data_IF_061476173314
#
_entry.id   IF_061476173314
#
_cell.length_a   1.000
_cell.length_b   1.000
_cell.length_c   1.000
_cell.angle_alpha   90.00
_cell.angle_beta   90.00
_cell.angle_gamma   90.00
#
_symmetry.space_group_name_H-M   'P 1'
#
loop_
_entity.id
_entity.type
_entity.pdbx_description
1 polymer ?
#
# COMPACT_ATOMS: atom_id res chain seq x y z
N UNK A 1 -28.11 -3.71 2.67
CA UNK A 1 -27.46 -5.57 2.36
C UNK A 1 -27.28 -5.36 0.53
N UNK A 2 -26.25 -5.56 0.22
CA UNK A 2 -25.47 -5.94 -0.68
C UNK A 2 -25.80 -5.18 -2.53
N UNK A 3 -24.92 -4.22 -2.21
CA UNK A 3 -24.52 -3.32 -3.46
C UNK A 3 -22.99 -4.25 -4.41
N UNK A 4 -22.58 -4.93 -3.92
CA UNK A 4 -21.44 -5.45 -4.41
C UNK A 4 -21.49 -6.92 -4.61
N UNK A 5 -22.57 -7.76 -4.01
CA UNK A 5 -22.56 -9.20 -4.12
C UNK A 5 -23.43 -9.78 -5.83
N UNK A 6 -23.67 -9.23 -6.28
CA UNK A 6 -24.59 -9.48 -7.54
C UNK A 6 -23.72 -9.03 -8.59
N UNK A 7 -22.70 -9.69 -9.31
CA UNK A 7 -22.25 -9.57 -10.59
C UNK A 7 -21.78 -10.83 -11.60
N UNK A 8 -21.06 -12.31 -10.75
CA UNK A 8 -20.43 -13.15 -11.00
C UNK A 8 -20.10 -14.25 -10.00
N UNK A 9 -20.73 -15.38 -10.01
CA UNK A 9 -20.61 -16.71 -10.21
C UNK A 9 -19.84 -17.40 -8.69
N UNK A 10 -20.45 -17.69 -7.58
CA UNK A 10 -20.16 -18.67 -6.95
C UNK A 10 -19.29 -19.61 -7.30
N UNK A 11 -18.10 -20.13 -7.82
CA UNK A 11 -16.68 -20.55 -7.59
C UNK A 11 -15.60 -20.34 -7.58
N UNK A 12 -15.04 -20.37 -6.07
CA UNK A 12 -13.65 -19.66 -6.15
C UNK A 12 -13.18 -19.17 -5.06
N UNK A 13 -14.37 -18.81 -3.99
CA UNK A 13 -13.94 -17.89 -2.71
C UNK A 13 -12.73 -18.30 -1.70
N UNK A 14 -12.80 -19.55 -1.82
CA UNK A 14 -11.27 -20.51 -0.45
C UNK A 14 -10.02 -20.46 -1.13
N UNK A 15 -10.36 -20.47 -2.27
CA UNK A 15 -8.72 -20.58 -3.19
C UNK A 15 -8.14 -19.35 -3.13
N UNK A 16 -8.27 -18.15 -3.15
CA UNK A 16 -7.72 -16.83 -3.22
C UNK A 16 -7.22 -15.92 -1.76
N UNK A 17 -8.25 -16.81 -0.94
CA UNK A 17 -8.48 -16.06 0.88
C UNK A 17 -6.69 -16.51 1.13
N UNK A 18 -6.07 -17.28 1.00
CA UNK A 18 -4.77 -18.05 1.47
C UNK A 18 -4.34 -17.21 1.23
N UNK A 19 -3.70 -17.05 -0.28
CA UNK A 19 -3.19 -15.86 -0.80
C UNK A 19 -2.96 -15.02 -0.38
N UNK A 20 -4.30 -14.27 -0.64
CA UNK A 20 -4.74 -12.87 -0.26
C UNK A 20 -4.74 -12.44 1.05
N UNK A 21 -4.53 -13.09 2.03
CA UNK A 21 -3.96 -13.18 3.48
C UNK A 21 -2.80 -13.16 3.69
N UNK A 22 -1.39 -14.01 3.13
CA UNK A 22 0.14 -13.98 2.82
C UNK A 22 0.04 -13.14 2.16
N UNK A 23 -0.32 -12.51 1.26
CA UNK A 23 0.44 -10.95 0.45
C UNK A 23 0.02 -9.74 1.42
N UNK A 24 -1.19 -10.10 2.28
CA UNK A 24 -1.59 -8.71 3.24
C UNK A 24 -1.06 -8.53 4.48
N UNK A 25 -0.56 -9.59 5.05
CA UNK A 25 0.37 -9.90 6.32
C UNK A 25 2.04 -9.25 5.63
N UNK A 26 2.42 -9.74 4.53
CA UNK A 26 3.48 -9.58 4.30
C UNK A 26 3.94 -7.71 3.59
N UNK A 27 3.08 -7.41 3.59
CA UNK A 27 2.21 -5.67 3.31
C UNK A 27 2.35 -4.92 4.77
N UNK A 28 1.63 -5.54 5.65
CA UNK A 28 1.65 -4.99 6.94
C UNK A 28 3.07 -5.28 7.51
N UNK A 29 3.42 -6.38 7.85
CA UNK A 29 4.93 -6.60 8.28
C UNK A 29 5.85 -5.51 7.43
N UNK A 30 6.01 -5.13 6.31
CA UNK A 30 6.49 -4.64 5.55
C UNK A 30 6.73 -2.78 6.01
N UNK A 31 5.37 -2.94 5.83
CA UNK A 31 4.92 -1.26 6.18
C UNK A 31 5.39 -0.84 7.75
N UNK A 32 5.38 -2.17 8.89
CA UNK A 32 5.61 -1.59 10.11
C UNK A 32 7.23 -1.28 10.29
N UNK A 33 8.14 -1.49 9.65
CA UNK A 33 9.28 -1.76 9.65
C UNK A 33 10.18 -0.31 9.80
N UNK A 34 10.35 0.02 11.08
CA UNK A 34 10.75 1.04 11.58
C UNK A 34 11.81 2.01 10.72
N UNK A 35 12.32 1.87 9.74
CA UNK A 35 13.02 2.65 8.82
C UNK A 35 12.01 3.45 8.26
N UNK A 36 11.02 3.79 7.96
CA UNK A 36 10.25 4.34 7.25
C UNK A 36 9.61 5.97 7.98
N UNK A 37 9.70 5.58 9.73
CA UNK A 37 8.94 6.32 10.72
C UNK A 37 10.33 6.76 11.46
N UNK A 38 11.18 6.16 11.66
CA UNK A 38 12.79 6.73 12.29
C UNK A 38 13.37 7.70 10.86
N UNK A 39 13.78 7.35 10.04
CA UNK A 39 14.73 7.78 9.38
C UNK A 39 14.00 8.63 8.01
N UNK A 40 12.79 8.43 7.36
CA UNK A 40 12.30 8.71 6.47
C UNK A 40 11.13 9.36 6.54
N UNK A 41 11.05 9.61 8.35
CA UNK A 41 9.93 10.92 8.86
C UNK A 41 8.39 10.65 8.42
N UNK A 42 8.11 9.26 8.30
CA UNK A 42 6.74 9.08 7.92
C UNK A 42 6.13 9.20 9.31
N UNK A 43 5.06 9.74 9.27
CA UNK A 43 4.31 9.60 10.87
C UNK A 43 4.10 8.56 11.74
N UNK A 44 4.20 8.40 12.30
CA UNK A 44 4.24 7.48 13.38
C UNK A 44 2.44 7.43 13.88
N UNK A 45 1.70 7.43 13.38
CA UNK A 45 0.08 7.48 13.88
C UNK A 45 -0.44 6.70 12.82
N UNK A 46 -1.83 6.11 13.39
CA UNK A 46 -3.29 5.48 12.59
C UNK A 46 -3.12 6.09 11.28
N UNK A 47 -3.21 7.02 10.65
CA UNK A 47 -3.23 7.61 9.43
C UNK A 47 -2.11 7.25 8.80
N UNK A 48 -0.25 7.52 9.36
CA UNK A 48 0.60 7.23 8.93
C UNK A 48 0.78 5.56 8.03
N UNK A 49 0.41 4.44 9.43
CA UNK A 49 1.09 3.56 9.25
C UNK A 49 -0.29 2.80 8.37
N UNK A 50 -1.24 3.40 7.70
CA UNK A 50 -2.50 2.95 6.66
C UNK A 50 -1.92 3.45 5.46
N UNK A 51 -1.19 4.59 5.36
CA UNK A 51 -0.44 4.91 4.31
C UNK A 51 0.52 4.43 3.75
N UNK A 52 1.67 4.04 4.93
CA UNK A 52 2.42 2.84 4.49
C UNK A 52 2.08 1.79 4.00
N UNK A 53 1.06 1.04 4.66
CA UNK A 53 0.17 -0.76 4.12
C UNK A 53 -0.44 0.06 2.93
N UNK A 54 -1.20 0.96 2.52
CA UNK A 54 -1.88 1.65 0.96
C UNK A 54 -0.39 1.65 -0.16
N UNK A 55 1.12 2.25 -0.16
CA UNK A 55 1.85 2.37 -0.58
C UNK A 55 2.58 1.22 -1.11
N UNK A 56 2.79 0.22 -0.25
CA UNK A 56 2.85 -1.78 -0.49
C UNK A 56 1.91 -2.17 -1.30
N UNK A 57 0.62 -1.89 -1.01
CA UNK A 57 -0.53 -2.75 -1.42
C UNK A 57 -0.55 -1.94 -2.56
N UNK A 58 -0.40 -0.80 -3.27
CA UNK A 58 -0.08 -0.42 -4.75
C UNK A 58 0.56 -1.10 -5.65
N UNK A 59 1.68 -1.36 -4.85
CA UNK A 59 3.11 -1.82 -5.54
C UNK A 59 2.40 -2.95 -6.19
N UNK A 60 1.86 -4.07 -4.74
CA UNK A 60 1.25 -5.30 -5.31
C UNK A 60 1.02 -5.85 -6.62
N UNK A 61 -0.43 -4.57 -5.60
CA UNK A 61 -1.80 -4.27 -6.78
C UNK A 61 -1.49 -4.09 -8.56
N UNK A 62 -0.59 -3.32 -8.48
CA UNK A 62 0.21 -2.49 -9.88
C UNK A 62 0.95 -4.21 -10.41
N UNK A 63 1.68 -4.77 -10.24
CA UNK A 63 2.11 -6.49 -10.16
C UNK A 63 0.93 -7.35 -10.74
N UNK A 64 0.23 -7.46 -10.20
CA UNK A 64 -0.99 -7.98 -10.15
C UNK A 64 -1.77 -7.62 -11.49
N UNK A 65 -1.91 -6.25 -11.69
CA UNK A 65 -2.79 -5.92 -12.67
C UNK A 65 -1.73 -6.60 -14.27
N UNK A 66 -0.61 -6.93 -14.02
CA UNK A 66 -0.06 -6.72 -15.58
C UNK A 66 -0.63 -8.46 -16.09
N UNK A 67 -1.17 -9.07 -14.92
CA UNK A 67 -1.46 -10.92 -15.26
C UNK A 67 -2.95 -11.03 -15.18
N UNK A 68 -4.10 -9.63 -15.19
CA UNK A 68 -5.48 -9.50 -14.50
C UNK A 68 -6.59 -10.29 -14.35
N UNK A 69 -6.22 -11.18 -16.23
CA UNK A 69 -7.01 -12.45 -16.08
C UNK A 69 -6.82 -13.64 -15.16
N UNK A 70 -5.59 -13.61 -14.50
CA UNK A 70 -5.11 -14.93 -13.54
C UNK A 70 -5.01 -14.13 -12.36
N UNK A 71 -5.08 -13.09 -12.68
CA UNK A 71 -5.02 -12.10 -10.72
C UNK A 71 -6.16 -11.52 -10.43
N UNK A 72 -7.05 -11.40 -11.07
CA UNK A 72 -8.02 -10.39 -11.33
C UNK A 72 -8.66 -10.62 -9.09
N UNK A 73 -9.53 -11.78 -9.49
CA UNK A 73 -9.77 -12.72 -8.16
C UNK A 73 -8.85 -12.44 -6.98
N UNK A 74 -7.94 -12.37 -6.87
CA UNK A 74 -6.33 -12.77 -5.99
C UNK A 74 -6.14 -11.03 -5.59
N UNK A 75 -6.57 -10.11 -6.67
CA UNK A 75 -6.53 -8.46 -6.57
C UNK A 75 -7.45 -8.11 -5.50
N UNK A 76 -8.78 -8.49 -6.18
CA UNK A 76 -10.12 -8.09 -5.08
C UNK A 76 -9.82 -8.43 -3.82
N UNK A 77 -9.77 -10.25 -3.59
CA UNK A 77 -9.35 -10.47 -2.51
C UNK A 77 -8.54 -9.64 -1.33
N UNK A 78 -7.56 -9.62 -1.52
CA UNK A 78 -6.23 -8.53 -1.37
C UNK A 78 -6.96 -6.92 -0.82
N UNK A 79 -7.29 -7.06 -1.67
CA UNK A 79 -7.99 -4.87 -1.23
C UNK A 79 -9.10 -5.32 -0.41
N UNK A 80 -10.13 -6.31 -0.62
CA UNK A 80 -11.93 -6.45 0.68
C UNK A 80 -11.00 -7.10 1.69
N UNK A 81 -9.97 -7.76 1.71
CA UNK A 81 -9.50 -8.17 3.50
C UNK A 81 -8.50 -7.33 3.74
N UNK A 82 -7.88 -5.92 3.19
CA UNK A 82 -7.41 -4.80 3.49
C UNK A 82 -8.02 -3.71 4.46
N UNK A 83 -9.43 -3.53 3.32
CA UNK A 83 -10.48 -2.70 4.01
C UNK A 83 -11.23 -3.33 5.14
N UNK A 84 -11.62 -4.67 4.97
CA UNK A 84 -12.23 -4.85 6.30
C UNK A 84 -11.22 -5.01 7.54
N UNK A 85 -9.90 -5.53 7.70
CA UNK A 85 -9.29 -5.06 8.68
C UNK A 85 -8.96 -3.53 9.17
N UNK A 86 -9.17 -2.63 8.10
CA UNK A 86 -8.99 -1.19 8.54
C UNK A 86 -10.53 -1.04 9.21
N UNK A 87 -11.35 -1.76 8.52
CA UNK A 87 -13.38 -1.83 9.31
C UNK A 87 -12.75 -1.82 10.66
N UNK A 88 -12.56 -3.00 11.31
CA UNK A 88 -12.09 -3.58 12.55
C UNK A 88 -10.84 -2.71 13.25
N UNK A 89 -9.79 -2.40 12.61
CA UNK A 89 -9.43 -1.68 13.85
C UNK A 89 -9.54 -0.57 13.95
N UNK A 90 -10.58 0.21 13.29
CA UNK A 90 -11.10 1.73 13.71
C UNK A 90 -12.11 1.29 14.68
N UNK A 91 -12.99 0.27 14.52
CA UNK A 91 -14.12 -0.12 15.38
C UNK A 91 -13.39 -0.21 16.62
N UNK A 92 -12.23 -0.87 17.05
CA UNK A 92 -11.09 -1.30 18.18
C UNK A 92 -10.96 -0.11 18.69
N UNK A 93 -10.47 0.87 18.04
CA UNK A 93 -10.24 2.12 18.38
C UNK A 93 -11.47 2.93 18.81
N UNK A 94 -12.29 2.51 19.04
CA UNK A 94 -13.82 2.99 19.53
C UNK A 94 -14.03 4.26 18.13
N UNK A 95 -13.83 3.85 17.02
CA UNK A 95 -15.04 5.07 16.65
C UNK A 95 -16.00 4.30 15.94
N UNK A 96 -17.22 5.04 16.59
CA UNK A 96 -18.58 4.64 16.35
C UNK A 96 -19.04 4.50 14.90
N UNK A 97 -19.91 3.04 14.99
CA UNK A 97 -20.44 2.52 13.96
C UNK A 97 -20.70 3.97 12.80
N UNK A 98 -21.74 4.68 13.27
CA UNK A 98 -21.84 5.24 12.33
C UNK A 98 -20.82 6.55 11.46
N UNK A 99 -20.00 6.49 12.19
CA UNK A 99 -19.03 7.67 11.90
C UNK A 99 -17.81 6.29 10.90
N UNK A 100 -17.76 4.95 11.55
CA UNK A 100 -16.28 4.32 10.75
C UNK A 100 -16.56 3.90 9.61
N UNK A 101 -17.86 3.53 8.67
CA UNK A 101 -18.20 3.29 7.44
C UNK A 101 -18.03 4.75 6.33
N UNK A 102 -18.07 6.01 6.96
CA UNK A 102 -17.97 7.21 6.50
C UNK A 102 -16.11 7.12 6.43
N UNK A 103 -15.34 7.20 7.17
CA UNK A 103 -13.93 6.98 7.32
C UNK A 103 -13.41 5.84 6.03
N UNK A 104 -14.20 4.46 6.25
CA UNK A 104 -13.62 3.58 5.36
C UNK A 104 -13.87 4.12 4.06
N UNK A 105 -14.96 4.78 3.59
CA UNK A 105 -14.94 5.13 2.06
C UNK A 105 -14.07 6.44 1.89
N UNK A 106 -14.03 7.15 3.12
CA UNK A 106 -13.12 8.62 2.57
C UNK A 106 -11.38 8.02 2.62
N UNK A 107 -11.03 6.80 3.39
CA UNK A 107 -10.07 6.26 2.99
C UNK A 107 -9.71 5.44 1.55
N UNK A 108 -10.42 4.74 0.83
CA UNK A 108 -10.60 4.01 0.00
C UNK A 108 -10.90 4.85 -1.33
N UNK A 109 -11.43 6.06 -1.29
CA UNK A 109 -11.23 7.68 -2.39
C UNK A 109 -9.60 7.95 -2.14
N UNK A 110 -9.15 7.90 -1.02
CA UNK A 110 -7.76 8.41 -0.91
C UNK A 110 -6.62 7.52 -1.79
N UNK A 111 -7.25 5.93 -1.64
CA UNK A 111 -6.54 5.00 -2.29
C UNK A 111 -6.44 4.93 -3.69
N UNK A 112 -7.66 5.10 -3.90
CA UNK A 112 -7.59 5.11 -5.63
C UNK A 112 -6.96 6.65 -6.06
N UNK A 113 -7.23 7.43 -5.43
CA UNK A 113 -6.24 8.78 -5.87
C UNK A 113 -4.58 8.61 -5.96
N UNK A 114 -4.28 7.91 -4.76
CA UNK A 114 -3.22 7.30 -4.51
C UNK A 114 -2.32 6.59 -5.58
N UNK A 115 -3.18 5.55 -6.13
CA UNK A 115 -3.00 4.45 -7.30
C UNK A 115 -2.75 5.34 -8.50
N UNK A 116 -3.04 6.36 -8.86
CA UNK A 116 -3.23 7.35 -9.80
C UNK A 116 -2.25 7.77 -9.79
N UNK A 117 -1.86 8.33 -8.74
CA UNK A 117 -0.60 9.61 -8.29
C UNK A 117 0.60 9.06 -8.39
N UNK A 118 0.66 7.25 -7.95
CA UNK A 118 1.95 6.89 -8.01
C UNK A 118 2.09 6.17 -9.03
N UNK A 119 1.35 5.54 -9.97
CA UNK A 119 1.60 5.19 -11.04
C UNK A 119 1.96 6.38 -12.47
N UNK A 120 1.39 7.49 -12.44
CA UNK A 120 1.91 8.31 -12.90
C UNK A 120 3.41 8.76 -11.88
N UNK A 121 3.42 8.86 -11.28
CA UNK A 121 4.96 9.47 -10.72
C UNK A 121 6.13 8.43 -11.13
N UNK A 122 5.74 6.74 -10.91
CA UNK A 122 6.64 6.31 -11.80
C UNK A 122 6.96 5.75 -12.85
N UNK A 123 5.71 6.40 -14.14
CA UNK A 123 5.79 6.79 -15.30
C UNK A 123 6.27 7.65 -15.29
N UNK A 124 6.47 9.26 -14.87
CA UNK A 124 6.96 10.72 -15.47
C UNK A 124 8.74 10.73 -14.84
N UNK A 125 8.79 10.16 -13.89
CA UNK A 125 10.10 10.48 -13.34
C UNK A 125 9.63 10.94 -11.65
N UNK A 126 11.12 10.96 -10.59
CA UNK A 126 11.55 11.04 -9.84
C UNK A 126 10.84 12.45 -9.20
N UNK A 127 10.71 13.62 -9.55
CA UNK A 127 9.77 14.73 -9.57
C UNK A 127 8.44 14.64 -9.63
N UNK A 128 8.28 13.83 -10.43
CA UNK A 128 6.71 13.43 -10.07
C UNK A 128 5.81 12.87 -9.04
N UNK A 129 7.01 11.81 -9.18
CA UNK A 129 6.78 10.86 -7.43
C UNK A 129 6.92 11.31 -6.55
N UNK A 130 8.44 12.23 -6.18
CA UNK A 130 8.29 12.79 -5.02
C UNK A 130 7.36 13.94 -4.75
N UNK A 131 6.35 14.33 -5.67
CA UNK A 131 5.47 15.57 -5.66
C UNK A 131 4.07 14.71 -4.83
N UNK A 132 3.96 13.37 -5.62
CA UNK A 132 3.02 12.61 -5.37
C UNK A 132 3.00 12.16 -3.94
N UNK A 133 4.48 11.75 -3.60
CA UNK A 133 4.56 11.26 -2.10
C UNK A 133 4.38 12.58 -0.87
N UNK A 134 4.47 13.61 -0.84
CA UNK A 134 4.47 15.15 -0.44
C UNK A 134 3.01 15.00 0.01
N UNK A 135 2.45 15.33 -1.56
CA UNK A 135 0.68 15.21 -1.47
C UNK A 135 -0.01 14.09 -0.50
N UNK A 136 0.21 12.96 -0.71
CA UNK A 136 0.09 11.53 0.38
C UNK A 136 0.02 11.01 1.18
N UNK A 137 1.58 11.01 1.29
CA UNK A 137 2.17 10.40 2.50
C UNK A 137 2.67 10.95 3.24
N UNK A 138 3.17 12.21 3.38
CA UNK A 138 3.21 13.61 4.14
C UNK A 138 2.31 14.56 4.04
N UNK A 139 1.36 14.41 3.34
CA UNK A 139 0.21 15.75 3.91
C UNK A 139 0.43 16.09 5.05
N UNK A 140 0.64 15.52 5.91
CA UNK A 140 -0.03 16.46 7.50
C UNK A 140 2.05 16.33 7.79
N UNK A 141 3.05 16.10 7.10
CA UNK A 141 4.12 16.54 8.01
C UNK A 141 5.32 16.83 6.68
N UNK A 142 6.38 17.36 7.21
CA UNK A 142 7.41 18.04 6.27
C UNK A 142 8.95 17.57 6.64
N UNK A 143 9.35 16.34 6.35
CA UNK A 143 10.30 15.45 6.18
C UNK A 143 11.09 16.82 4.93
N UNK A 144 12.74 15.99 5.72
CA UNK A 144 13.39 16.48 4.11
C UNK A 144 13.60 15.65 2.95
N UNK A 145 13.73 16.45 2.27
CA UNK A 145 13.70 16.17 0.61
C UNK A 145 14.64 15.01 0.00
N UNK A 146 15.54 15.10 1.14
CA UNK A 146 16.51 13.72 0.84
C UNK A 146 15.25 12.34 1.50
N UNK A 147 14.72 12.62 2.42
CA UNK A 147 13.85 11.74 2.97
C UNK A 147 12.73 11.64 2.32
N UNK A 148 12.33 12.21 1.40
CA UNK A 148 11.06 11.71 0.14
C UNK A 148 11.62 11.41 -1.28
N UNK A 149 12.48 11.69 -1.53
CA UNK A 149 13.70 11.04 -2.51
C UNK A 149 14.01 9.54 -2.15
N UNK A 150 14.73 9.37 -0.85
CA UNK A 150 15.00 8.15 -0.35
C UNK A 150 13.39 6.87 -0.56
N UNK A 151 12.00 7.74 -0.41
CA UNK A 151 11.19 6.81 -0.68
C UNK A 151 10.56 6.55 -2.39
N UNK A 152 10.91 7.71 -2.28
CA UNK A 152 10.88 7.98 -4.30
C UNK A 152 11.24 6.73 -4.91
N UNK A 153 12.76 6.87 -4.46
CA UNK A 153 13.87 5.43 -4.89
C UNK A 153 13.08 4.15 -4.37
N UNK A 154 13.16 4.05 -3.55
CA UNK A 154 12.54 2.91 -2.78
C UNK A 154 11.42 2.14 -3.62
N UNK A 155 10.34 3.24 -3.99
CA UNK A 155 9.17 2.59 -4.97
C UNK A 155 9.15 2.47 -5.88
N UNK A 156 10.58 2.96 -6.76
CA UNK A 156 10.95 2.50 -8.00
C UNK A 156 11.58 0.82 -7.79
N UNK A 157 12.74 0.87 -6.68
CA UNK A 157 13.43 -0.30 -7.01
C UNK A 157 12.44 -1.50 -6.59
N UNK A 158 11.51 -0.78 -5.82
CA UNK A 158 10.46 -2.12 -5.42
C UNK A 158 9.26 -2.35 -6.47
N UNK A 159 8.93 -1.87 -6.90
CA UNK A 159 7.81 -1.63 -8.29
C UNK A 159 8.86 -2.95 -9.28
N UNK A 160 10.00 -2.66 -9.54
CA UNK A 160 10.82 -3.37 -10.67
C UNK A 160 11.04 -4.47 -10.07
N UNK A 161 11.58 -4.74 -8.47
CA UNK A 161 12.07 -5.97 -8.19
C UNK A 161 10.31 -7.05 -7.70
N UNK A 162 9.34 -6.49 -7.95
CA UNK A 162 8.00 -7.07 -7.74
C UNK A 162 7.87 -7.07 -9.59
N UNK A 163 8.45 -6.21 -10.25
CA UNK A 163 7.90 -6.80 -11.90
C UNK A 163 9.01 -8.19 -11.91
N UNK A 164 9.74 -8.39 -11.31
CA UNK A 164 10.91 -9.88 -11.65
C UNK A 164 9.96 -11.01 -10.82
N UNK A 165 9.09 -10.87 -9.90
CA UNK A 165 8.92 -11.83 -8.64
C UNK A 165 7.70 -12.90 -9.81
N UNK A 166 8.24 -14.20 -9.87
CA UNK A 166 7.73 -15.06 -10.33
C UNK A 166 6.08 -14.85 -10.07
N UNK A 167 5.05 -14.90 -10.74
CA UNK A 167 3.67 -14.86 -10.43
C UNK A 167 3.10 -15.97 -9.43
N UNK A 168 3.60 -17.15 -9.53
CA UNK A 168 3.68 -18.17 -8.99
C UNK A 168 3.35 -18.33 -7.77
N UNK A 169 4.38 -17.17 -7.08
CA UNK A 169 4.75 -16.75 -5.90
C UNK A 169 3.67 -15.98 -5.05
N UNK A 170 3.45 -14.94 -6.03
CA UNK A 170 2.64 -14.35 -6.10
C UNK A 170 1.41 -14.59 -5.59
N UNK A 171 0.89 -15.72 -6.80
CA UNK A 171 -0.76 -16.82 -6.72
C UNK A 171 -0.84 -17.50 -5.57
N UNK A 172 0.67 -17.67 -4.77
CA UNK A 172 0.44 -18.35 -3.34
C UNK A 172 0.83 -17.44 -2.15
N UNK A 173 0.79 -16.65 -2.24
CA UNK A 173 0.52 -14.90 -1.20
C UNK A 173 2.17 -14.78 -0.85
N UNK A 174 2.90 -15.22 -1.43
CA UNK A 174 4.30 -14.92 -1.10
C UNK A 174 4.70 -13.66 -1.71
N UNK A 175 5.19 -12.54 -1.02
CA UNK A 175 5.60 -11.67 -1.77
C UNK A 175 7.02 -10.46 -1.05
N UNK A 176 8.06 -10.58 -1.47
CA UNK A 176 9.21 -10.20 -0.86
C UNK A 176 9.37 -8.49 -1.27
N UNK A 177 9.71 -7.68 -0.39
CA UNK A 177 9.84 -6.43 -0.39
C UNK A 177 11.84 -6.50 0.02
N UNK A 178 12.49 -5.18 -0.49
CA UNK A 178 13.47 -4.96 -0.27
C UNK A 178 13.63 -4.22 1.22
N UNK A 179 14.73 -3.61 1.83
CA UNK A 179 14.58 -3.06 3.26
C UNK A 179 14.18 -1.63 2.73
N UNK A 180 13.58 -0.76 3.61
CA UNK A 180 13.40 0.01 3.85
C UNK A 180 14.13 1.25 3.69
N UNK A 181 14.45 2.65 3.19
CA UNK A 181 15.33 3.39 2.66
C UNK A 181 16.18 3.79 3.80
N UNK A 182 17.77 3.72 3.69
CA UNK A 182 17.96 4.60 4.90
C UNK A 182 17.69 6.36 4.06
N UNK A 183 17.19 7.05 4.94
CA UNK A 183 17.76 8.04 4.85
C UNK A 183 19.08 8.38 4.89
N UNK A 184 19.52 9.50 3.99
CA UNK A 184 21.18 10.23 3.86
C UNK A 184 21.14 10.52 5.57
N UNK A 185 21.78 10.52 6.98
CA UNK A 185 22.51 11.03 7.65
C UNK A 185 22.85 12.36 6.96
N UNK A 186 21.38 13.27 7.73
CA UNK A 186 21.84 15.02 7.58
C UNK A 186 23.58 14.81 7.97
N UNK A 187 24.15 15.40 6.37
CA UNK A 187 25.97 15.72 6.84
C UNK A 187 25.55 16.56 7.94
N UNK A 188 26.62 16.19 8.95
CA UNK A 188 27.02 17.13 9.76
C UNK A 188 27.90 18.16 9.02
N UNK A 189 27.41 19.21 8.94
CA UNK A 189 28.17 21.04 8.25
C UNK A 189 28.90 21.06 9.63
N UNK A 190 29.82 20.50 9.21
CA UNK A 190 31.74 20.59 10.30
C UNK A 190 32.20 21.52 9.38
#
# INVERSE_FOLDING_TARGET
>A
MSALRKLFGFFGAGRVEAPARGLYLSLVAQARQPGFYVQCGVPDTVDGRFDMILLHAFLVLRRLKRDHSRTADLAQALFDLMFADMDRNLREMGVGDLAVGRRVKAMAAAFYGRIAAYEAGLDAGDATLAEALKRNLYRKANPDAAAIDAVAAYLRREALALDGQPLAGLMAGAVTFGPPPAAPVAGDDR
#
